data_IF_740823881172
#
_entry.id   IF_740823881172
#
_cell.length_a   1.000
_cell.length_b   1.000
_cell.length_c   1.000
_cell.angle_alpha   90.00
_cell.angle_beta   90.00
_cell.angle_gamma   90.00
#
_symmetry.space_group_name_H-M   'P 1'
#
loop_
_entity.id
_entity.type
_entity.pdbx_description
1 polymer ?
#
# COMPACT_ATOMS: atom_id res chain seq x y z
N UNK A 1 6.80 -6.70 23.38
CA UNK A 1 6.06 -5.35 22.83
C UNK A 1 7.44 -4.73 22.48
N UNK A 2 6.74 -4.33 21.09
CA UNK A 2 7.84 -3.28 20.30
C UNK A 2 7.38 -2.04 20.42
N UNK A 3 8.15 -0.83 19.73
CA UNK A 3 7.54 0.23 20.19
C UNK A 3 6.39 0.96 19.21
N UNK A 4 6.02 0.02 18.51
CA UNK A 4 4.69 0.59 17.94
C UNK A 4 3.39 0.27 18.74
N UNK A 5 3.34 -1.01 19.57
CA UNK A 5 2.40 -1.10 20.07
C UNK A 5 2.44 -0.21 21.49
N UNK A 6 3.46 -0.02 21.79
CA UNK A 6 3.20 0.79 23.08
C UNK A 6 2.79 2.33 22.96
N UNK A 7 3.39 2.86 21.42
CA UNK A 7 2.23 3.96 20.53
C UNK A 7 0.98 3.82 20.60
N UNK A 8 0.82 2.74 20.52
CA UNK A 8 -0.97 2.43 20.07
C UNK A 8 -1.44 2.67 21.31
N UNK A 9 -1.06 1.87 22.25
CA UNK A 9 -1.46 1.79 23.77
C UNK A 9 -1.67 3.12 24.14
N UNK A 10 -0.76 4.14 23.90
CA UNK A 10 -1.05 5.75 24.19
C UNK A 10 -1.89 6.51 23.83
N UNK A 11 -2.72 5.73 22.76
CA UNK A 11 -3.68 6.27 22.10
C UNK A 11 -2.93 6.91 20.82
N UNK A 12 -1.83 6.42 20.06
CA UNK A 12 -1.64 6.92 18.84
C UNK A 12 -1.61 6.45 18.15
N UNK A 13 -2.36 6.71 16.97
CA UNK A 13 -2.26 5.87 15.59
C UNK A 13 -1.15 5.93 14.61
N UNK A 14 -0.71 4.49 13.91
CA UNK A 14 0.22 4.53 12.68
C UNK A 14 -0.19 4.45 11.75
N UNK A 15 0.52 4.98 11.03
CA UNK A 15 0.02 5.17 9.46
C UNK A 15 1.30 4.86 8.64
N UNK A 16 1.11 3.88 7.58
CA UNK A 16 1.91 3.53 6.56
C UNK A 16 1.78 4.82 5.43
N UNK A 17 3.20 5.06 5.02
CA UNK A 17 3.17 6.12 4.21
C UNK A 17 3.31 5.83 2.73
N UNK A 18 2.89 4.55 2.42
CA UNK A 18 2.64 3.79 0.97
C UNK A 18 1.78 2.62 0.75
N UNK A 19 1.35 2.79 -0.38
CA UNK A 19 0.58 1.52 -1.26
C UNK A 19 1.48 0.91 -2.29
N UNK A 20 1.29 -0.04 -2.43
CA UNK A 20 1.70 -1.32 -3.29
C UNK A 20 0.49 -2.43 -3.56
N UNK A 21 0.38 -2.71 -4.45
CA UNK A 21 -0.54 -4.20 -5.15
C UNK A 21 0.23 -5.18 -4.20
N UNK A 22 1.24 -5.53 -3.81
CA UNK A 22 2.33 -6.59 -3.54
C UNK A 22 1.81 -6.41 -1.96
N UNK A 23 2.19 -5.13 -1.42
CA UNK A 23 1.95 -4.96 -0.07
C UNK A 23 0.13 -5.26 0.58
N UNK A 24 -0.52 -5.09 -0.80
CA UNK A 24 -2.21 -5.89 -0.51
C UNK A 24 -2.15 -7.08 -0.45
N UNK A 25 -1.51 -7.48 -1.91
CA UNK A 25 -1.96 -9.33 -1.77
C UNK A 25 -1.12 -10.30 -0.86
N UNK A 26 0.36 -9.49 -0.75
CA UNK A 26 1.31 -11.29 0.24
C UNK A 26 0.98 -11.28 1.48
N UNK A 27 -0.18 -10.58 2.21
CA UNK A 27 -0.05 -10.61 3.31
C UNK A 27 1.08 -9.98 4.09
N UNK A 28 1.95 -8.93 3.65
CA UNK A 28 2.60 -7.92 4.60
C UNK A 28 1.65 -6.52 5.07
N UNK A 29 0.64 -6.58 4.49
CA UNK A 29 -0.30 -5.58 4.81
C UNK A 29 -0.99 -5.67 6.51
N UNK A 30 -1.61 -7.08 6.59
CA UNK A 30 -1.89 -7.82 7.52
C UNK A 30 -1.07 -8.23 7.98
N UNK A 31 -0.04 -8.51 8.17
CA UNK A 31 1.26 -8.48 8.89
C UNK A 31 1.80 -7.06 9.71
N UNK A 32 1.56 -6.13 9.22
CA UNK A 32 1.88 -4.80 9.63
C UNK A 32 0.88 -4.49 10.53
N UNK A 33 -0.35 -4.39 10.40
CA UNK A 33 -1.96 -4.50 11.27
C UNK A 33 -1.61 -4.84 12.30
N UNK A 34 -1.25 -6.48 12.50
CA UNK A 34 -1.61 -7.27 13.42
C UNK A 34 -0.27 -7.48 14.49
N UNK A 35 1.19 -6.96 13.48
CA UNK A 35 2.53 -6.89 14.56
C UNK A 35 3.22 -6.00 14.90
N UNK A 36 2.65 -4.84 14.21
CA UNK A 36 3.28 -3.52 14.19
C UNK A 36 2.07 -2.58 14.66
N UNK A 37 0.79 -2.61 14.77
CA UNK A 37 0.10 -1.88 14.80
C UNK A 37 -0.37 -0.61 14.12
N UNK A 38 0.13 -0.79 12.76
CA UNK A 38 -0.52 0.11 11.95
C UNK A 38 -2.04 -0.16 11.41
N UNK A 39 -2.37 0.94 11.71
CA UNK A 39 -4.00 1.39 12.12
C UNK A 39 -5.04 2.11 10.58
N UNK A 40 -3.75 2.54 9.75
CA UNK A 40 -3.95 3.25 8.77
C UNK A 40 -2.91 3.32 7.63
N UNK A 41 -2.88 4.21 5.96
CA UNK A 41 -2.58 4.03 5.26
C UNK A 41 -2.69 5.33 4.58
N UNK A 42 -1.68 5.77 3.67
CA UNK A 42 -1.66 6.79 3.03
C UNK A 42 -1.26 6.34 1.13
N UNK A 43 -1.43 7.57 0.41
CA UNK A 43 -1.35 6.83 -1.02
C UNK A 43 -0.92 8.91 -1.43
N UNK A 44 -0.46 9.20 -2.64
CA UNK A 44 -0.50 10.03 -3.35
C UNK A 44 -0.10 9.54 -4.74
N UNK A 45 0.03 11.38 -5.18
CA UNK A 45 0.35 10.89 -6.82
C UNK A 45 2.08 9.86 -6.63
N UNK A 46 2.69 10.53 -6.29
CA UNK A 46 4.28 9.41 -6.68
C UNK A 46 4.38 8.41 -5.82
N UNK A 47 3.52 8.37 -4.86
CA UNK A 47 3.50 6.82 -4.31
C UNK A 47 2.79 6.03 -5.08
N UNK A 48 2.06 6.29 -5.89
CA UNK A 48 1.46 5.68 -6.99
C UNK A 48 1.98 5.12 -8.33
N UNK A 49 3.16 6.69 -8.72
CA UNK A 49 4.08 6.52 -9.91
C UNK A 49 4.99 5.83 -9.68
N UNK A 50 5.42 5.05 -8.37
CA UNK A 50 6.60 4.56 -7.67
C UNK A 50 6.11 3.18 -7.73
N UNK A 51 4.95 2.66 -7.37
CA UNK A 51 4.52 1.81 -6.99
C UNK A 51 4.29 0.74 -8.42
N UNK A 52 3.49 1.77 -9.42
CA UNK A 52 3.27 1.40 -10.83
C UNK A 52 4.98 1.02 -11.65
N UNK A 53 5.68 2.20 -11.98
CA UNK A 53 6.90 2.16 -11.88
C UNK A 53 8.02 0.97 -11.69
N UNK A 54 8.10 0.21 -10.55
CA UNK A 54 9.03 -0.61 -9.80
C UNK A 54 8.08 -1.69 -9.42
N UNK A 55 7.18 -2.67 -10.57
CA UNK A 55 6.72 -3.75 -9.80
C UNK A 55 5.86 -3.84 -11.13
N UNK A 56 6.20 -4.95 -11.70
CA UNK A 56 5.54 -5.94 -13.12
C UNK A 56 3.76 -6.16 -12.13
N UNK A 57 3.50 -5.82 -11.44
CA UNK A 57 2.16 -6.43 -10.35
C UNK A 57 0.88 -5.55 -11.47
N UNK A 58 1.17 -4.16 -12.00
CA UNK A 58 0.12 -3.56 -12.91
C UNK A 58 0.11 -4.08 -14.14
N UNK A 59 0.94 -4.86 -14.76
CA UNK A 59 1.13 -5.43 -16.04
C UNK A 59 -0.34 -5.22 -16.55
N UNK A 60 -0.80 -6.54 -16.16
CA UNK A 60 -1.62 -7.00 -16.50
C UNK A 60 -3.20 -6.31 -16.66
N UNK A 61 -3.44 -5.70 -15.53
CA UNK A 61 -4.19 -4.64 -15.37
C UNK A 61 -4.35 -3.37 -16.33
N UNK A 62 -2.94 -2.65 -16.72
CA UNK A 62 -2.26 -1.68 -17.86
C UNK A 62 -3.16 -2.28 -18.97
N UNK A 63 -2.42 -3.10 -19.35
CA UNK A 63 -2.30 -3.66 -20.91
C UNK A 63 -4.64 -4.34 -21.21
N UNK A 64 -4.76 -4.69 -20.25
CA UNK A 64 -6.26 -4.93 -19.87
C UNK A 64 -7.10 -3.50 -20.88
N UNK A 65 -6.65 -2.27 -19.88
CA UNK A 65 -7.37 -1.35 -19.68
C UNK A 65 -7.14 -0.49 -21.19
N UNK A 66 -5.45 -0.69 -21.35
CA UNK A 66 -5.73 0.18 -22.60
C UNK A 66 -6.46 -1.00 -24.17
N UNK A 67 -6.52 -2.59 -23.96
CA UNK A 67 -7.56 -2.90 -24.86
C UNK A 67 -8.33 -2.56 -24.82
N UNK A 68 -9.40 -2.07 -23.78
CA UNK A 68 -10.50 -1.64 -23.50
C UNK A 68 -10.53 0.22 -24.11
N UNK A 69 -9.65 0.39 -25.15
CA UNK A 69 -9.27 1.63 -24.95
C UNK A 69 -9.71 2.88 -24.48
N UNK A 70 -9.22 2.79 -23.01
CA UNK A 70 -9.15 3.32 -22.07
C UNK A 70 -7.78 4.46 -22.24
N UNK A 71 -7.69 5.73 -22.10
CA UNK A 71 -6.60 6.36 -22.11
C UNK A 71 -6.31 6.95 -20.07
N UNK A 72 -4.97 7.44 -19.80
CA UNK A 72 -4.81 8.37 -18.27
C UNK A 72 -6.14 9.51 -18.64
N UNK A 73 -5.88 9.93 -17.91
CA UNK A 73 -6.55 11.56 -17.57
C UNK A 73 -5.67 12.53 -18.17
#
# INVERSE_FOLDING_TARGET
MNATTRLHELGQSLWLDNITRDLLSSGTLQRYCTEFSVTGLTSNPTIFDEAIRNSAAYDEALRRKAREGKAGE
#
